data_IF_382669950307
#
_entry.id   IF_382669950307
#
_cell.length_a   1.000
_cell.length_b   1.000
_cell.length_c   1.000
_cell.angle_alpha   90.00
_cell.angle_beta   90.00
_cell.angle_gamma   90.00
#
_symmetry.space_group_name_H-M   'P 1'
#
loop_
_entity.id
_entity.type
_entity.pdbx_description
1 polymer ?
#
# COMPACT_ATOMS: atom_id res chain seq x y z
N UNK A 1 3.63 -21.13 -44.57
CA UNK A 1 2.77 -21.07 -42.93
C UNK A 1 3.69 -20.00 -42.70
N UNK A 2 5.12 -19.69 -43.08
CA UNK A 2 5.62 -18.28 -42.07
C UNK A 2 4.70 -16.83 -42.73
N UNK A 3 4.37 -17.01 -43.72
CA UNK A 3 3.73 -15.29 -44.18
C UNK A 3 2.45 -14.77 -43.32
N UNK A 4 1.38 -15.85 -42.92
CA UNK A 4 0.97 -15.41 -41.28
C UNK A 4 1.81 -14.75 -40.45
N UNK A 5 2.74 -15.25 -40.11
CA UNK A 5 3.50 -14.60 -38.74
C UNK A 5 4.09 -13.40 -39.15
N UNK A 6 4.66 -12.75 -40.05
CA UNK A 6 4.99 -11.96 -41.01
C UNK A 6 4.20 -10.86 -41.33
N UNK A 7 2.66 -11.04 -41.34
CA UNK A 7 1.85 -10.41 -41.05
C UNK A 7 1.40 -9.92 -40.08
N UNK A 8 1.11 -10.69 -39.45
CA UNK A 8 0.61 -10.35 -37.72
C UNK A 8 2.11 -9.30 -37.39
N UNK A 9 3.63 -9.70 -37.83
CA UNK A 9 4.47 -8.60 -36.87
C UNK A 9 4.73 -7.57 -37.70
N UNK A 10 4.42 -7.53 -39.17
CA UNK A 10 3.92 -6.00 -39.69
C UNK A 10 3.36 -5.33 -39.08
N UNK A 11 1.77 -6.08 -38.62
CA UNK A 11 0.63 -5.69 -38.10
C UNK A 11 1.22 -4.76 -36.56
N UNK A 12 2.21 -5.81 -35.75
CA UNK A 12 2.53 -5.84 -34.59
C UNK A 12 3.59 -4.19 -34.91
N UNK A 13 4.12 -3.68 -35.50
CA UNK A 13 5.14 -2.44 -36.64
C UNK A 13 6.39 -3.53 -35.56
N UNK A 14 6.80 -4.35 -35.90
CA UNK A 14 7.84 -5.33 -35.09
C UNK A 14 9.50 -4.91 -35.83
N UNK A 15 10.34 -3.66 -35.36
CA UNK A 15 11.37 -3.04 -35.66
C UNK A 15 12.29 -4.68 -36.26
N UNK A 16 12.54 -5.35 -35.88
CA UNK A 16 13.31 -6.56 -36.20
C UNK A 16 13.09 -7.37 -37.51
N UNK A 17 11.67 -7.36 -37.73
CA UNK A 17 11.02 -7.98 -39.11
C UNK A 17 10.84 -6.91 -40.17
N UNK A 18 10.39 -5.74 -39.67
CA UNK A 18 10.50 -4.87 -40.51
C UNK A 18 11.52 -4.21 -41.70
N UNK A 19 12.90 -4.54 -40.15
CA UNK A 19 14.31 -3.81 -41.04
C UNK A 19 14.99 -5.16 -41.84
N UNK A 20 14.10 -6.38 -41.76
CA UNK A 20 14.68 -7.88 -42.27
C UNK A 20 13.63 -7.84 -43.99
N UNK A 21 13.00 -6.90 -44.21
CA UNK A 21 11.70 -7.16 -44.70
C UNK A 21 11.99 -5.64 -45.57
N UNK A 22 12.88 -5.81 -46.97
CA UNK A 22 13.09 -4.81 -47.89
C UNK A 22 11.44 -4.05 -48.64
N UNK A 23 10.56 -3.59 -47.86
CA UNK A 23 9.24 -3.38 -48.04
C UNK A 23 8.82 -1.98 -48.87
N UNK A 24 8.44 -2.08 -50.41
CA UNK A 24 8.46 -0.88 -50.99
C UNK A 24 7.47 0.48 -50.22
N UNK A 25 8.24 1.08 -50.53
CA UNK A 25 7.29 2.71 -49.70
C UNK A 25 6.36 3.03 -49.73
N UNK A 26 5.66 2.61 -50.70
CA UNK A 26 4.01 3.02 -51.31
C UNK A 26 3.31 1.88 -50.97
N UNK A 27 3.86 0.46 -50.68
CA UNK A 27 3.26 -0.54 -49.62
C UNK A 27 3.15 -0.76 -48.75
N UNK A 28 4.44 0.12 -47.84
CA UNK A 28 4.30 0.35 -46.32
C UNK A 28 3.30 1.58 -45.97
N UNK A 29 3.01 2.56 -46.92
CA UNK A 29 1.87 3.10 -46.34
C UNK A 29 0.49 2.68 -46.79
N UNK A 30 0.10 1.94 -47.16
CA UNK A 30 -0.82 1.08 -47.36
C UNK A 30 -1.18 0.57 -46.17
N UNK A 31 -0.32 -0.55 -46.07
CA UNK A 31 -0.38 -1.18 -44.84
C UNK A 31 -0.21 -0.40 -43.58
N UNK A 32 0.34 0.78 -43.14
CA UNK A 32 -0.01 1.87 -42.26
C UNK A 32 -1.44 2.62 -41.84
N UNK A 33 -2.23 2.66 -43.24
CA UNK A 33 -3.75 2.95 -43.44
C UNK A 33 -4.20 2.13 -43.05
N UNK A 34 -4.17 0.79 -42.89
CA UNK A 34 -4.92 -0.34 -42.41
C UNK A 34 -4.25 -0.69 -41.35
N UNK A 35 -3.26 -0.72 -40.71
CA UNK A 35 -3.15 -0.73 -39.27
C UNK A 35 -4.03 0.46 -38.46
N UNK A 36 -3.75 1.26 -38.83
CA UNK A 36 -4.48 3.03 -37.92
C UNK A 36 -6.01 2.78 -38.25
N UNK A 37 -6.87 2.25 -39.82
CA UNK A 37 -8.19 1.78 -39.49
C UNK A 37 -8.28 0.68 -38.83
N UNK A 38 -7.60 -0.33 -38.15
CA UNK A 38 -7.86 -1.16 -37.50
C UNK A 38 -7.80 -0.61 -35.82
N UNK A 39 -6.76 0.30 -35.53
CA UNK A 39 -6.30 0.73 -34.03
C UNK A 39 -7.48 1.68 -33.57
N UNK A 40 -8.56 2.10 -34.87
CA UNK A 40 -9.30 3.06 -34.47
C UNK A 40 -10.77 2.23 -34.61
N UNK A 41 -10.68 1.42 -35.41
CA UNK A 41 -11.94 0.62 -34.76
C UNK A 41 -11.94 -0.25 -33.38
N UNK A 42 -11.04 -0.68 -33.25
CA UNK A 42 -10.69 -1.29 -31.70
C UNK A 42 -10.46 -0.21 -30.84
N UNK A 43 -10.28 0.87 -30.73
CA UNK A 43 -10.15 1.96 -29.34
C UNK A 43 -8.57 1.78 -28.86
N UNK A 44 -7.43 0.91 -29.79
CA UNK A 44 -6.39 0.48 -29.16
C UNK A 44 -4.90 0.33 -29.77
N UNK A 45 -4.24 0.09 -29.08
CA UNK A 45 -2.51 -0.12 -30.27
C UNK A 45 -2.77 -1.62 -30.77
N UNK A 46 -2.19 -1.55 -31.99
CA UNK A 46 -1.91 -3.04 -32.79
C UNK A 46 -1.10 -3.79 -32.24
N UNK A 47 0.09 -3.65 -31.00
CA UNK A 47 0.35 -5.23 -30.44
C UNK A 47 -0.68 -5.25 -28.80
N UNK A 48 -1.33 -4.55 -28.64
CA UNK A 48 -2.64 -4.46 -27.17
C UNK A 48 -3.66 -5.54 -28.21
N UNK A 49 -4.35 -4.82 -29.56
CA UNK A 49 -5.01 -5.70 -30.30
C UNK A 49 -4.61 -7.28 -30.47
N UNK A 50 -3.44 -7.84 -30.52
CA UNK A 50 -2.71 -8.71 -31.21
C UNK A 50 -2.85 -9.64 -29.64
N UNK A 51 -2.43 -8.98 -29.14
CA UNK A 51 -2.03 -9.47 -27.34
C UNK A 51 -3.35 -9.77 -26.79
N UNK A 52 -4.11 -8.91 -26.72
CA UNK A 52 -5.74 -9.17 -26.23
C UNK A 52 -6.47 -10.67 -27.13
N UNK A 53 -6.37 -10.87 -28.79
CA UNK A 53 -7.06 -11.79 -29.50
C UNK A 53 -6.22 -13.27 -29.27
N UNK A 54 -4.86 -13.18 -28.60
CA UNK A 54 -4.28 -14.36 -28.31
C UNK A 54 -4.84 -14.65 -27.10
N UNK A 55 -4.94 -13.57 -26.15
CA UNK A 55 -5.22 -14.58 -24.68
C UNK A 55 -7.01 -14.88 -24.53
N UNK A 56 -7.75 -13.97 -25.16
CA UNK A 56 -9.10 -15.03 -25.79
C UNK A 56 -9.06 -16.05 -26.20
N UNK A 57 -7.99 -16.12 -27.12
CA UNK A 57 -7.87 -17.48 -27.90
C UNK A 57 -7.69 -18.82 -26.64
N UNK A 58 -6.63 -18.46 -25.97
CA UNK A 58 -5.76 -18.80 -25.40
C UNK A 58 -6.96 -19.41 -23.95
N UNK A 59 -8.27 -18.51 -23.59
CA UNK A 59 -8.59 -18.44 -22.16
C UNK A 59 -9.95 -19.56 -23.01
N UNK A 60 -9.95 -19.58 -24.28
CA UNK A 60 -11.23 -20.38 -25.02
C UNK A 60 -10.85 -21.79 -24.75
N UNK A 61 -9.68 -22.20 -25.53
CA UNK A 61 -8.79 -23.31 -25.29
C UNK A 61 -8.99 -23.88 -23.51
N UNK A 62 -8.59 -22.94 -22.50
CA UNK A 62 -8.26 -23.17 -21.30
C UNK A 62 -9.49 -23.50 -20.76
N UNK A 63 -11.24 -22.94 -21.28
CA UNK A 63 -12.24 -23.39 -20.84
C UNK A 63 -12.56 -25.01 -21.14
N UNK A 64 -11.90 -25.38 -22.16
CA UNK A 64 -12.39 -26.47 -22.76
C UNK A 64 -11.30 -27.68 -22.24
N UNK A 65 -10.18 -27.43 -21.62
CA UNK A 65 -9.20 -27.78 -20.99
C UNK A 65 -9.46 -28.49 -19.01
N UNK A 66 -9.62 -27.29 -19.07
CA UNK A 66 -9.01 -26.70 -17.16
C UNK A 66 -10.44 -26.80 -16.73
N UNK A 67 -10.67 -27.67 -15.65
CA UNK A 67 -12.24 -28.15 -14.67
C UNK A 67 -11.82 -27.20 -13.46
N UNK A 68 -12.16 -25.80 -13.33
CA UNK A 68 -11.99 -25.22 -11.83
C UNK A 68 -12.54 -26.32 -10.97
N UNK A 69 -12.00 -26.60 -9.84
CA UNK A 69 -12.71 -27.57 -9.19
C UNK A 69 -13.74 -27.30 -7.75
N UNK A 70 -13.42 -25.21 -7.99
CA UNK A 70 -14.43 -24.61 -7.44
C UNK A 70 -14.99 -23.36 -8.16
N UNK A 71 -16.28 -23.66 -8.67
CA UNK A 71 -16.78 -22.49 -9.33
C UNK A 71 -18.01 -21.76 -8.94
N UNK A 72 -18.07 -21.85 -7.66
CA UNK A 72 -19.17 -20.80 -6.81
C UNK A 72 -19.36 -21.07 -5.21
N UNK A 73 -18.51 -21.60 -4.73
CA UNK A 73 -18.52 -21.31 -3.28
C UNK A 73 -17.59 -19.91 -3.01
N UNK A 74 -18.90 -19.01 -2.07
CA UNK A 74 -18.22 -17.81 -1.19
C UNK A 74 -16.55 -17.99 -0.51
N UNK A 75 -15.60 -17.39 -1.00
CA UNK A 75 -14.36 -17.43 -0.38
C UNK A 75 -14.89 -17.16 0.97
N UNK A 76 -13.99 -17.00 2.14
CA UNK A 76 -13.86 -17.11 3.36
C UNK A 76 -13.78 -15.54 2.83
N UNK A 77 -13.26 -14.76 2.60
CA UNK A 77 -13.27 -13.16 2.21
C UNK A 77 -14.76 -12.75 1.84
N UNK A 78 -15.28 -13.33 0.21
CA UNK A 78 -16.58 -12.90 0.35
C UNK A 78 -17.74 -13.27 1.20
N UNK A 79 -17.32 -14.11 2.54
CA UNK A 79 -18.73 -14.75 3.25
C UNK A 79 -18.01 -13.78 4.36
N UNK A 80 -17.15 -12.79 4.65
CA UNK A 80 -16.61 -12.13 6.05
C UNK A 80 -17.12 -10.23 5.28
N UNK A 81 -17.11 -10.00 4.06
CA UNK A 81 -17.36 -8.82 3.27
C UNK A 81 -18.99 -9.08 3.39
N UNK A 82 -20.18 -10.30 3.31
CA UNK A 82 -20.96 -9.85 3.32
C UNK A 82 -21.80 -9.60 4.81
N UNK A 83 -20.99 -10.23 5.84
CA UNK A 83 -21.41 -9.61 7.18
C UNK A 83 -21.01 -8.49 7.11
N UNK A 84 -19.70 -7.80 7.37
CA UNK A 84 -19.19 -6.72 7.54
C UNK A 84 -19.78 -5.53 6.84
N UNK A 85 -20.14 -5.28 5.70
CA UNK A 85 -21.00 -4.75 4.89
C UNK A 85 -22.40 -4.66 4.69
N UNK A 86 -22.85 -5.41 5.52
CA UNK A 86 -24.12 -5.69 5.88
C UNK A 86 -24.93 -3.98 6.46
N UNK A 87 -25.52 -2.99 5.72
CA UNK A 87 -26.28 -2.03 6.23
C UNK A 87 -26.24 -2.15 7.58
N UNK A 88 -27.18 -3.05 8.35
CA UNK A 88 -27.55 -2.76 9.66
C UNK A 88 -26.26 -3.41 10.51
N UNK A 89 -25.55 -4.50 10.15
CA UNK A 89 -24.38 -5.07 11.22
C UNK A 89 -23.32 -4.17 10.92
N UNK A 90 -23.42 -3.70 10.11
CA UNK A 90 -22.25 -2.53 9.56
C UNK A 90 -21.55 -1.23 10.63
N UNK A 91 -22.96 -0.97 11.34
CA UNK A 91 -22.33 0.30 12.26
C UNK A 91 -22.05 -0.97 13.78
N UNK A 92 -22.75 -2.25 14.41
CA UNK A 92 -22.65 -2.26 15.40
C UNK A 92 -21.01 -3.13 15.26
N UNK A 93 -20.56 -3.19 14.14
CA UNK A 93 -19.46 -4.28 13.92
C UNK A 93 -18.06 -3.35 14.05
N UNK A 94 -18.62 -1.89 13.39
CA UNK A 94 -17.53 -0.30 13.08
C UNK A 94 -17.23 -0.22 15.21
N UNK A 95 -18.04 -0.33 15.56
CA UNK A 95 -18.29 0.06 17.23
C UNK A 95 -17.37 -0.63 17.65
N UNK A 96 -17.71 -2.09 17.46
CA UNK A 96 -16.75 -3.12 18.13
C UNK A 96 -15.35 -2.51 18.18
N UNK A 97 -14.85 -3.02 16.82
CA UNK A 97 -13.68 -2.78 16.47
C UNK A 97 -13.12 -1.35 16.41
N UNK A 98 -14.11 -0.25 16.54
CA UNK A 98 -13.29 0.92 17.16
C UNK A 98 -13.13 0.77 18.96
N UNK A 99 -14.07 0.30 19.28
CA UNK A 99 -13.67 -0.04 20.95
C UNK A 99 -12.53 -0.63 21.10
N UNK A 100 -12.36 -1.74 19.94
CA UNK A 100 -11.34 -2.50 20.56
C UNK A 100 -10.39 -1.93 20.11
N UNK A 101 -9.98 -0.88 18.77
CA UNK A 101 -8.71 -0.20 18.75
C UNK A 101 -8.32 0.79 19.74
N UNK A 102 -9.77 1.51 20.12
CA UNK A 102 -9.38 2.28 21.79
C UNK A 102 -8.70 2.06 22.87
N UNK A 103 -9.26 0.63 23.13
CA UNK A 103 -9.00 -0.52 24.14
C UNK A 103 -7.43 -0.88 24.11
N UNK A 104 -7.16 -1.01 23.06
CA UNK A 104 -5.67 -1.41 22.79
C UNK A 104 -4.71 -0.17 22.79
N UNK A 105 -4.95 0.70 21.84
CA UNK A 105 -4.08 1.88 21.66
C UNK A 105 -4.50 3.09 23.14
N UNK A 106 -5.14 2.87 23.99
CA UNK A 106 -5.11 3.96 25.13
C UNK A 106 -5.03 2.95 26.20
N UNK A 107 -5.67 1.81 26.61
CA UNK A 107 -5.62 0.95 28.06
C UNK A 107 -4.38 0.19 27.52
N UNK A 108 -4.04 -0.74 27.17
CA UNK A 108 -3.12 -1.16 27.07
C UNK A 108 -1.45 -0.77 26.74
N UNK A 109 -1.27 -0.82 25.43
CA UNK A 109 0.07 -0.63 24.87
C UNK A 109 0.38 0.75 24.92
N UNK A 110 -0.63 1.37 25.11
CA UNK A 110 -0.74 2.64 24.77
C UNK A 110 -0.29 2.97 26.51
N UNK A 111 -1.18 2.76 27.32
CA UNK A 111 -0.49 2.97 29.07
C UNK A 111 0.96 2.46 28.96
N UNK A 112 1.25 1.27 28.50
CA UNK A 112 2.50 0.89 29.25
C UNK A 112 3.66 1.30 28.63
N UNK A 113 3.03 2.08 27.44
CA UNK A 113 4.56 2.74 26.71
C UNK A 113 4.75 4.07 27.29
N UNK A 114 3.79 4.75 27.33
CA UNK A 114 3.75 6.16 27.81
C UNK A 114 3.61 6.10 29.41
N UNK A 115 3.76 5.03 29.98
CA UNK A 115 3.74 5.02 31.29
C UNK A 115 5.83 4.82 31.19
N UNK A 116 5.98 4.31 30.84
CA UNK A 116 7.92 3.60 30.51
C UNK A 116 8.44 4.85 30.20
N UNK A 117 7.83 5.79 29.38
CA UNK A 117 8.11 6.88 28.66
C UNK A 117 8.13 8.01 29.86
N UNK A 118 7.21 8.19 30.68
CA UNK A 118 7.20 9.03 31.74
C UNK A 118 8.38 8.45 32.86
N UNK A 119 8.00 7.32 33.42
CA UNK A 119 8.80 6.69 34.57
C UNK A 119 9.93 6.75 34.08
N UNK A 120 10.58 5.86 33.31
CA UNK A 120 11.53 5.62 32.84
C UNK A 120 12.61 6.73 32.45
N UNK A 121 12.01 6.81 31.19
CA UNK A 121 12.67 7.22 29.93
C UNK A 121 13.01 8.86 30.50
N UNK A 122 11.61 9.15 31.20
CA UNK A 122 12.18 10.94 31.42
C UNK A 122 12.19 11.05 33.42
N UNK A 123 11.66 10.39 33.99
CA UNK A 123 11.53 10.20 35.39
C UNK A 123 13.23 9.74 35.80
N UNK A 124 13.84 8.50 35.38
CA UNK A 124 15.05 8.55 35.93
C UNK A 124 15.90 8.44 35.03
N UNK A 125 16.24 8.11 33.62
CA UNK A 125 17.49 8.33 32.79
C UNK A 125 17.76 9.94 32.88
N UNK A 126 16.78 10.59 32.30
CA UNK A 126 16.80 12.19 31.56
C UNK A 126 17.40 13.08 32.81
N UNK A 127 16.57 12.70 33.89
CA UNK A 127 16.52 13.68 35.02
C UNK A 127 17.76 13.35 35.97
N UNK A 128 17.75 12.25 36.39
CA UNK A 128 19.07 11.42 37.01
C UNK A 128 20.80 12.07 36.30
N UNK A 129 20.24 11.75 34.97
CA UNK A 129 21.46 12.19 34.20
C UNK A 129 21.63 13.56 34.09
N UNK A 130 21.02 14.40 33.75
CA UNK A 130 20.88 15.66 34.00
C UNK A 130 21.38 16.27 35.14
N UNK A 131 20.77 15.62 36.33
CA UNK A 131 21.58 16.21 38.08
C UNK A 131 22.70 16.23 38.04
N UNK A 132 23.60 14.65 37.45
CA UNK A 132 24.35 13.87 37.80
C UNK A 132 25.23 15.27 37.17
N UNK A 133 25.20 15.63 35.97
CA UNK A 133 25.71 16.37 34.72
C UNK A 133 26.28 17.93 35.34
N UNK A 134 24.58 18.41 36.02
CA UNK A 134 24.38 19.90 36.62
C UNK A 134 25.75 20.18 38.29
N UNK A 135 24.98 18.66 38.99
CA UNK A 135 26.41 18.64 39.76
C UNK A 135 27.70 18.49 39.46
N UNK A 136 28.31 17.81 38.44
CA UNK A 136 29.48 17.60 38.04
C UNK A 136 30.27 19.24 37.32
N UNK A 137 29.08 19.58 37.07
CA UNK A 137 29.88 21.26 36.69
C UNK A 137 29.73 22.31 37.66
N UNK A 138 29.31 21.84 39.05
CA UNK A 138 29.11 22.93 40.14
C UNK A 138 28.19 23.94 39.59
N UNK A 139 26.76 24.03 38.93
CA UNK A 139 25.90 23.90 38.26
C UNK A 139 25.50 25.03 39.55
N UNK A 140 24.90 26.19 39.30
CA UNK A 140 24.15 27.00 40.29
C UNK A 140 22.90 26.58 40.68
N UNK A 141 22.39 25.75 42.00
CA UNK A 141 20.61 25.12 42.28
C UNK A 141 19.28 25.67 41.97
N UNK A 142 20.03 26.54 41.52
CA UNK A 142 18.63 27.42 40.81
C UNK A 142 18.19 27.09 39.64
N UNK A 143 19.14 27.00 38.10
CA UNK A 143 19.78 26.68 37.14
C UNK A 143 19.38 25.49 37.18
N UNK A 144 19.85 24.45 37.77
CA UNK A 144 19.63 23.07 37.92
C UNK A 144 18.08 23.19 38.05
N UNK A 145 17.67 23.67 38.66
CA UNK A 145 15.83 23.70 39.21
C UNK A 145 15.09 24.10 37.77
N UNK A 146 15.45 24.99 36.91
CA UNK A 146 15.03 25.51 36.00
C UNK A 146 15.21 24.97 34.96
N UNK A 147 16.67 24.01 34.49
CA UNK A 147 16.51 22.93 33.40
C UNK A 147 15.55 21.51 33.49
N UNK A 148 16.37 21.18 35.19
CA UNK A 148 15.39 19.55 35.73
C UNK A 148 13.89 19.68 35.63
N UNK A 149 13.57 20.99 36.64
CA UNK A 149 11.89 20.58 37.05
C UNK A 149 11.01 21.81 36.48
N UNK A 150 11.44 22.32 35.27
CA UNK A 150 11.17 23.41 34.31
C UNK A 150 11.09 22.60 33.19
N UNK A 151 11.80 22.15 32.65
CA UNK A 151 12.75 22.01 30.91
C UNK A 151 11.97 20.66 30.67
N UNK A 152 12.99 19.82 31.53
CA UNK A 152 12.94 18.39 31.19
C UNK A 152 11.48 18.00 31.81
N UNK A 153 11.14 18.13 33.06
CA UNK A 153 9.97 17.90 33.19
C UNK A 153 8.40 18.42 32.28
N UNK A 154 8.63 19.80 31.63
CA UNK A 154 7.74 20.33 31.12
C UNK A 154 7.94 19.62 29.57
N UNK A 155 9.13 19.04 28.96
CA UNK A 155 9.41 18.46 27.22
C UNK A 155 8.27 17.07 27.77
N UNK A 156 9.07 16.77 28.98
CA UNK A 156 8.77 14.90 29.52
C UNK A 156 7.28 15.05 29.40
N UNK A 157 6.99 15.99 30.13
CA UNK A 157 5.23 15.55 30.24
C UNK A 157 4.21 15.78 28.52
N UNK A 158 4.88 16.26 27.67
CA UNK A 158 4.19 16.52 26.53
C UNK A 158 4.75 15.20 25.42
N UNK A 159 5.86 15.35 25.86
CA UNK A 159 6.13 13.91 24.75
C UNK A 159 5.76 12.31 25.34
N UNK A 160 5.70 12.35 26.98
CA UNK A 160 5.26 11.65 27.42
C UNK A 160 3.77 10.62 26.88
N UNK A 161 2.88 12.16 26.51
CA UNK A 161 1.50 11.56 25.38
C UNK A 161 1.81 11.35 23.68
N UNK A 162 3.18 11.29 23.63
CA UNK A 162 3.51 11.12 22.26
C UNK A 162 3.50 9.46 21.99
N UNK A 163 4.29 8.50 22.36
CA UNK A 163 3.58 6.83 22.28
C UNK A 163 2.26 6.57 22.52
N UNK A 164 1.15 7.07 23.09
CA UNK A 164 0.04 6.75 23.00
C UNK A 164 -0.44 7.64 21.71
N UNK A 165 -0.40 8.23 21.23
CA UNK A 165 -1.13 9.02 20.04
C UNK A 165 -0.48 8.24 18.79
N UNK A 166 0.97 7.55 18.68
CA UNK A 166 1.78 7.11 17.91
C UNK A 166 0.70 5.81 17.41
N UNK A 167 0.58 4.76 18.96
CA UNK A 167 -0.73 3.67 18.98
C UNK A 167 -1.54 3.69 18.46
N UNK A 168 -2.34 5.09 19.28
CA UNK A 168 -3.63 5.11 18.20
C UNK A 168 -4.24 5.55 16.85
N UNK A 169 -2.57 6.34 16.35
CA UNK A 169 -2.72 6.55 14.77
C UNK A 169 -2.09 5.04 13.46
N UNK A 170 -1.41 4.20 14.46
CA UNK A 170 -1.09 3.17 13.53
C UNK A 170 -2.14 2.17 13.42
N UNK A 171 -3.20 2.24 14.73
CA UNK A 171 -4.35 0.92 14.42
C UNK A 171 -5.49 1.91 13.40
N UNK A 172 -4.97 3.53 13.38
CA UNK A 172 -6.13 3.83 12.28
C UNK A 172 -5.50 3.71 11.05
N UNK A 173 -4.12 3.91 10.72
CA UNK A 173 -3.68 3.82 9.45
C UNK A 173 -4.24 1.94 8.79
N UNK A 174 -4.04 1.01 9.94
CA UNK A 174 -4.07 -0.52 9.43
C UNK A 174 -5.84 -0.40 9.13
N UNK A 175 -6.79 0.27 9.49
CA UNK A 175 -8.09 0.42 9.28
C UNK A 175 -9.00 1.00 7.75
#
# INVERSE_FOLDING_TARGET
EQQRWYAIKIFERDEKVLSRLSIPKEIMQHIESDIAAAEREMDDDSESIITNERYIYIASIIKGCCKKKNKGGLTLSDKIDKVVTNRFLALPIFAVVMFIVYYVSVTTVGDWVTGWTNDTLFGDWITNGANKLLESINCAAWLQGLIVDGIIAGVGAVVGFVPQMLVLFIFLGFL
#
